data_IF_599775899046
#
_entry.id   IF_599775899046
#
_cell.length_a   1.000
_cell.length_b   1.000
_cell.length_c   1.000
_cell.angle_alpha   90.00
_cell.angle_beta   90.00
_cell.angle_gamma   90.00
#
_symmetry.space_group_name_H-M   'P 1'
#
loop_
_entity.id
_entity.type
_entity.pdbx_description
1 polymer ?
#
# COMPACT_ATOMS: atom_id res chain seq x y z
N UNK A 1 -22.46 27.00 17.72
CA UNK A 1 -22.28 26.12 16.68
C UNK A 1 -21.16 24.76 17.00
N UNK A 2 -21.67 24.16 17.71
CA UNK A 2 -20.68 23.20 18.34
C UNK A 2 -20.14 22.27 17.30
N UNK A 3 -19.43 22.39 17.12
CA UNK A 3 -18.32 21.02 16.29
C UNK A 3 -17.88 19.80 17.52
N UNK A 4 -18.77 18.28 17.02
CA UNK A 4 -17.97 17.54 17.83
C UNK A 4 -17.38 16.41 16.99
N UNK A 5 -16.30 16.07 17.31
CA UNK A 5 -15.26 15.22 16.20
C UNK A 5 -16.51 13.66 16.13
N UNK A 6 -16.62 12.97 15.12
CA UNK A 6 -17.17 11.93 14.57
C UNK A 6 -15.76 10.91 14.79
N UNK A 7 -16.19 9.40 14.94
CA UNK A 7 -15.70 7.94 15.44
C UNK A 7 -14.43 8.19 14.50
N UNK A 8 -14.88 7.92 13.29
CA UNK A 8 -13.50 8.56 12.35
C UNK A 8 -12.63 9.11 12.32
N UNK A 9 -13.03 10.76 13.10
CA UNK A 9 -12.43 11.67 13.11
C UNK A 9 -11.61 11.34 14.26
N UNK A 10 -12.02 10.83 15.26
CA UNK A 10 -11.35 10.61 16.92
C UNK A 10 -10.14 9.28 15.94
N UNK A 11 -10.47 8.57 15.46
CA UNK A 11 -9.18 7.28 15.18
C UNK A 11 -8.45 8.21 14.12
N UNK A 12 -8.67 8.93 13.38
CA UNK A 12 -8.03 9.75 12.57
C UNK A 12 -7.03 10.16 13.03
N UNK A 13 -7.35 11.36 14.10
CA UNK A 13 -6.33 12.02 14.75
C UNK A 13 -5.22 10.98 15.95
N UNK A 14 -6.00 10.09 16.59
CA UNK A 14 -5.37 9.25 16.98
C UNK A 14 -4.08 7.91 16.31
N UNK A 15 -3.79 8.01 15.17
CA UNK A 15 -3.52 7.09 14.34
C UNK A 15 -2.59 8.00 13.01
N UNK A 16 -2.90 9.67 13.49
CA UNK A 16 -2.48 10.23 12.48
C UNK A 16 -2.42 9.87 10.59
N UNK A 17 -3.84 9.39 11.14
CA UNK A 17 -4.15 9.23 9.19
C UNK A 17 -4.70 10.05 8.76
N UNK A 18 -4.56 10.08 7.65
CA UNK A 18 -5.13 11.25 6.01
C UNK A 18 -6.69 10.90 6.62
N UNK A 19 -7.37 12.14 6.32
CA UNK A 19 -8.61 12.22 5.72
C UNK A 19 -8.91 10.54 4.57
N UNK A 20 -8.51 11.15 3.47
CA UNK A 20 -8.60 10.77 2.68
C UNK A 20 -8.11 9.10 2.53
N UNK A 21 -7.27 8.62 3.44
CA UNK A 21 -7.11 7.29 3.71
C UNK A 21 -8.52 6.82 4.68
N UNK A 22 -9.18 7.19 5.55
CA UNK A 22 -10.23 7.31 5.61
C UNK A 22 -11.30 7.04 5.08
N UNK A 23 -11.33 7.89 3.97
CA UNK A 23 -12.77 7.66 3.25
C UNK A 23 -12.58 6.75 2.25
N UNK A 24 -11.22 6.22 1.82
CA UNK A 24 -11.19 4.89 1.14
C UNK A 24 -11.94 3.44 1.65
N UNK A 25 -11.58 3.87 3.56
CA UNK A 25 -11.52 2.57 4.42
C UNK A 25 -13.04 2.61 4.61
N UNK A 26 -13.75 3.82 4.92
CA UNK A 26 -14.96 3.41 4.80
C UNK A 26 -16.07 3.48 3.72
N UNK A 27 -15.18 3.50 2.76
CA UNK A 27 -16.36 3.04 1.75
C UNK A 27 -15.96 1.80 0.92
N UNK A 28 -14.67 1.09 1.09
CA UNK A 28 -14.19 -0.04 1.24
C UNK A 28 -14.36 -1.26 2.04
N UNK A 29 -14.41 -0.77 3.12
CA UNK A 29 -14.37 -2.12 4.57
C UNK A 29 -15.49 -2.56 4.17
N UNK A 30 -15.93 -3.78 4.37
CA UNK A 30 -17.58 -4.46 4.81
C UNK A 30 -17.02 -5.78 5.59
N UNK A 31 -17.74 -5.90 6.25
CA UNK A 31 -17.56 -7.35 7.67
C UNK A 31 -17.57 -8.24 6.69
N UNK A 32 -17.46 -8.66 5.47
CA UNK A 32 -16.78 -9.63 4.72
C UNK A 32 -15.54 -9.96 4.11
N UNK A 33 -15.03 -8.47 4.12
CA UNK A 33 -13.75 -8.35 3.55
C UNK A 33 -12.66 -9.60 4.27
N UNK A 34 -12.51 -10.11 3.29
CA UNK A 34 -11.40 -11.25 3.73
C UNK A 34 -9.88 -10.96 3.53
N UNK A 35 -8.38 -11.38 4.36
CA UNK A 35 -7.54 -11.10 4.14
C UNK A 35 -6.96 -10.23 3.01
N UNK A 36 -7.50 -10.53 1.57
CA UNK A 36 -6.88 -10.19 -0.03
C UNK A 36 -7.41 -9.24 -0.14
N UNK A 37 -8.75 -8.70 0.12
CA UNK A 37 -9.67 -7.26 0.39
C UNK A 37 -8.70 -6.35 1.35
N UNK A 38 -8.85 -6.65 2.60
CA UNK A 38 -7.89 -5.80 3.77
C UNK A 38 -6.92 -5.87 2.86
N UNK A 39 -5.66 -6.48 2.20
CA UNK A 39 -3.91 -5.79 1.76
C UNK A 39 -4.61 -4.89 0.98
N UNK A 40 -5.39 -5.22 0.00
CA UNK A 40 -5.71 -4.13 -1.11
C UNK A 40 -6.25 -2.61 -0.78
N UNK A 41 -7.03 -2.72 0.31
CA UNK A 41 -7.80 -1.47 0.56
C UNK A 41 -6.35 -0.83 1.64
N UNK A 42 -5.52 -1.64 2.30
CA UNK A 42 -4.95 -1.30 3.02
C UNK A 42 -3.26 -0.66 2.30
N UNK A 43 -2.91 -1.11 1.06
CA UNK A 43 -1.86 -0.42 0.10
C UNK A 43 -2.85 0.83 -0.52
N UNK A 44 -3.95 0.75 -1.14
CA UNK A 44 -4.26 2.41 -1.33
C UNK A 44 -4.68 3.49 -0.39
N UNK A 45 -3.96 3.48 0.75
CA UNK A 45 -4.08 4.80 1.82
C UNK A 45 -3.11 5.35 0.69
N UNK A 46 -3.97 6.78 1.21
CA UNK A 46 -3.16 8.38 0.87
C UNK A 46 -1.69 8.08 1.18
N UNK A 47 -1.14 7.43 2.74
CA UNK A 47 0.11 7.98 3.07
C UNK A 47 1.02 7.54 1.72
N UNK A 48 0.74 6.23 1.19
CA UNK A 48 1.60 5.31 0.94
C UNK A 48 1.88 5.95 -0.83
N UNK A 49 0.85 6.67 -1.38
CA UNK A 49 1.05 7.58 -2.50
C UNK A 49 2.17 8.60 -2.13
N UNK A 50 2.43 9.17 -1.06
CA UNK A 50 2.76 10.22 -0.86
C UNK A 50 4.40 9.83 -0.31
N UNK A 51 4.59 8.52 0.12
CA UNK A 51 6.00 7.75 0.88
C UNK A 51 6.62 7.29 -0.20
N UNK A 52 5.77 6.27 -1.19
CA UNK A 52 5.85 5.06 -2.28
C UNK A 52 6.15 6.58 -3.28
N UNK A 53 6.75 6.71 -3.99
CA UNK A 53 7.56 7.75 -4.90
C UNK A 53 7.18 6.80 -6.22
N UNK A 54 6.26 7.28 -7.76
CA UNK A 54 6.56 6.27 -8.62
C UNK A 54 7.80 5.55 -9.28
N UNK A 55 7.51 4.71 -9.67
CA UNK A 55 8.75 4.02 -10.22
C UNK A 55 9.79 4.94 -10.85
N UNK A 56 10.99 5.19 -10.18
CA UNK A 56 12.39 6.50 -10.61
C UNK A 56 13.21 6.04 -10.97
N UNK A 57 13.26 4.65 -11.03
CA UNK A 57 15.14 4.55 -11.46
C UNK A 57 14.63 2.76 -12.55
N UNK A 58 15.42 3.05 -13.70
CA UNK A 58 15.06 1.49 -14.97
C UNK A 58 15.80 0.80 -14.88
N UNK A 59 14.92 0.08 -14.72
CA UNK A 59 15.52 -1.63 -14.13
C UNK A 59 14.07 -2.19 -12.82
N UNK A 60 13.96 -1.10 -11.77
CA UNK A 60 12.81 -1.45 -10.96
C UNK A 60 11.84 -2.62 -11.32
N UNK A 61 10.91 -1.91 -12.73
CA UNK A 61 9.84 -2.31 -13.43
C UNK A 61 10.33 -4.40 -13.36
N UNK A 62 11.65 -4.39 -13.73
CA UNK A 62 11.78 -6.09 -14.17
C UNK A 62 12.19 -6.52 -12.26
N UNK A 63 12.79 -6.03 -11.26
CA UNK A 63 12.20 -6.44 -10.13
C UNK A 63 10.99 -6.76 -9.76
N UNK A 64 10.18 -5.63 -9.77
CA UNK A 64 8.31 -5.59 -9.74
C UNK A 64 7.79 -6.90 -10.07
N UNK A 65 8.16 -7.25 -11.48
CA UNK A 65 7.50 -8.26 -12.25
C UNK A 65 8.37 -9.55 -12.12
N UNK A 66 9.52 -9.71 -11.33
CA UNK A 66 10.21 -10.98 -10.26
C UNK A 66 9.84 -11.12 -9.34
N UNK A 67 9.22 -10.06 -8.84
CA UNK A 67 8.59 -10.61 -7.22
C UNK A 67 6.44 -10.92 -7.62
N UNK A 68 6.51 -10.30 -8.42
CA UNK A 68 5.18 -10.97 -8.80
C UNK A 68 5.00 -12.04 -8.68
N UNK A 69 5.97 -12.68 -9.68
CA UNK A 69 5.97 -14.03 -9.80
C UNK A 69 6.47 -15.05 -8.08
N UNK A 70 6.36 -14.17 -7.33
CA UNK A 70 6.38 -15.20 -6.33
C UNK A 70 5.18 -13.99 -4.96
N UNK A 71 4.21 -13.26 -5.79
CA UNK A 71 3.53 -13.13 -4.50
C UNK A 71 2.46 -14.19 -4.56
N UNK A 72 2.02 -14.16 -3.21
CA UNK A 72 0.61 -15.25 -2.96
C UNK A 72 -0.88 -14.64 -3.18
N UNK A 73 -0.30 -12.95 -3.13
CA UNK A 73 -2.26 -12.49 -3.77
C UNK A 73 -1.44 -11.97 -5.12
N UNK A 74 -2.01 -12.37 -6.29
CA UNK A 74 -2.05 -11.54 -7.43
C UNK A 74 -3.09 -10.72 -7.73
N UNK A 75 -2.14 -9.30 -7.87
CA UNK A 75 -3.28 -7.84 -8.02
C UNK A 75 -3.56 -7.84 -9.74
N UNK A 76 -4.95 -7.54 -9.78
CA UNK A 76 -4.70 -7.34 -11.23
C UNK A 76 -4.06 -6.06 -11.80
N UNK A 77 -3.78 -5.17 -11.27
CA UNK A 77 -3.19 -4.01 -11.44
C UNK A 77 -1.79 -4.12 -11.72
N UNK A 78 -1.02 -5.16 -11.78
CA UNK A 78 0.11 -5.27 -12.33
C UNK A 78 0.66 -5.13 -13.77
N UNK A 79 -0.61 -4.84 -14.41
CA UNK A 79 -0.69 -4.40 -15.81
C UNK A 79 0.44 -3.11 -16.10
N UNK A 80 0.38 -2.28 -15.14
CA UNK A 80 1.19 -1.08 -14.69
C UNK A 80 1.90 -0.79 -13.61
N UNK A 81 2.71 -0.97 -13.92
CA UNK A 81 4.31 -0.73 -13.01
C UNK A 81 4.87 0.32 -12.61
N UNK A 82 3.77 1.87 -13.08
CA UNK A 82 3.85 2.83 -12.28
C UNK A 82 2.50 2.60 -11.20
N UNK A 83 2.03 1.95 -10.93
CA UNK A 83 0.58 1.88 -9.58
C UNK A 83 1.65 1.36 -8.56
N UNK A 84 1.65 2.75 -7.62
CA UNK A 84 2.05 2.54 -5.83
C UNK A 84 1.19 1.76 -5.33
N UNK A 85 0.24 1.47 -5.77
CA UNK A 85 -0.54 0.39 -4.91
C UNK A 85 -0.14 -1.15 -5.02
N UNK A 86 0.21 -1.88 -6.22
CA UNK A 86 0.35 -2.82 -6.61
C UNK A 86 2.09 -3.01 -5.95
N UNK A 87 3.10 -1.67 -5.95
CA UNK A 87 3.99 -2.20 -5.40
C UNK A 87 4.09 -1.74 -3.97
N UNK A 88 3.71 -1.30 -3.19
CA UNK A 88 2.89 -1.31 -1.86
C UNK A 88 3.04 -3.07 -1.67
N UNK A 89 1.63 -3.53 -2.34
CA UNK A 89 1.37 -4.65 -1.89
C UNK A 89 2.51 -5.97 -2.09
N UNK A 90 3.22 -5.70 -3.39
CA UNK A 90 4.30 -6.70 -3.19
C UNK A 90 5.74 -6.37 -2.27
N UNK A 91 5.52 -5.37 -1.81
CA UNK A 91 6.72 -4.93 -1.17
C UNK A 91 6.42 -6.00 0.06
N UNK A 92 4.88 -5.81 0.52
CA UNK A 92 4.39 -5.76 1.85
C UNK A 92 4.75 -7.42 1.53
N UNK A 93 3.84 -8.01 0.40
CA UNK A 93 4.03 -9.76 1.04
C UNK A 93 5.33 -10.16 0.51
N UNK A 94 6.60 -9.45 0.29
CA UNK A 94 7.83 -9.83 0.33
C UNK A 94 8.19 -10.00 1.76
N UNK A 95 8.20 -8.82 2.33
CA UNK A 95 8.45 -8.59 3.83
C UNK A 95 7.41 -9.68 4.87
N UNK A 96 6.50 -9.85 4.33
CA UNK A 96 5.89 -10.80 5.13
C UNK A 96 6.01 -12.10 5.08
N UNK A 97 6.25 -12.60 3.88
CA UNK A 97 6.74 -14.09 3.01
C UNK A 97 8.35 -14.06 3.08
N UNK A 98 9.13 -13.64 4.35
CA UNK A 98 10.30 -13.99 4.31
C UNK A 98 11.12 -14.45 3.16
N UNK A 99 10.96 -14.07 1.97
CA UNK A 99 11.35 -14.17 0.53
C UNK A 99 12.15 -12.80 0.20
N UNK A 100 13.13 -13.12 -0.05
CA UNK A 100 14.21 -12.06 -0.50
C UNK A 100 13.90 -11.56 -1.82
N UNK A 101 13.44 -10.27 -1.88
CA UNK A 101 13.50 -9.66 -2.82
C UNK A 101 14.79 -9.45 -2.94
N UNK A 102 15.70 -9.30 -3.81
CA UNK A 102 16.98 -8.09 -3.67
C UNK A 102 15.98 -7.01 -4.06
N UNK A 103 15.83 -6.24 -3.33
CA UNK A 103 15.21 -4.85 -3.14
C UNK A 103 16.68 -4.15 -2.89
N UNK A 104 17.81 -3.70 -4.25
CA UNK A 104 18.55 -3.32 -3.86
C UNK A 104 18.39 -1.82 -2.55
N UNK A 105 19.25 -2.25 -1.56
CA UNK A 105 19.56 -1.20 -0.37
C UNK A 105 19.24 0.63 -0.78
N UNK A 106 18.18 0.79 -0.88
CA UNK A 106 18.42 2.04 -1.42
C UNK A 106 18.96 2.90 -0.30
N UNK A 107 20.52 4.11 -0.99
CA UNK A 107 21.40 4.80 -0.14
C UNK A 107 20.50 5.47 0.55
N UNK A 108 20.59 5.08 1.32
CA UNK A 108 20.40 5.62 2.73
C UNK A 108 21.57 7.08 2.52
N UNK A 109 21.68 8.25 2.21
CA UNK A 109 21.67 9.53 2.78
C UNK A 109 23.39 8.98 3.38
N UNK A 110 24.67 9.62 2.88
CA UNK A 110 25.71 10.66 3.52
C UNK A 110 25.06 11.56 3.66
#
# INVERSE_FOLDING_TARGET
>A
MDLTPLNYGMVASYYYLSYTTLEIYAASLTEKCKLRALLEIFCASSEFKNLIAPVRTPGEERALVRASKHAVYNYPSFANAYDVTAKVNLLLQSHLGAGTIPVGRLPDSS
#
